data_IF_270455490689
#
_entry.id   IF_270455490689
#
_cell.length_a   1.000
_cell.length_b   1.000
_cell.length_c   1.000
_cell.angle_alpha   90.00
_cell.angle_beta   90.00
_cell.angle_gamma   90.00
#
_symmetry.space_group_name_H-M   'P 1'
#
loop_
_entity.id
_entity.type
_entity.pdbx_description
1 polymer ?
#
# COMPACT_ATOMS: atom_id res chain seq x y z
N UNK A 1 -15.92 -1.33 -2.40
CA UNK A 1 -14.50 -0.94 -2.59
C UNK A 1 -13.50 -2.37 -3.04
N UNK A 2 -13.40 -3.38 -2.31
CA UNK A 2 -12.23 -4.53 -2.54
C UNK A 2 -11.78 -4.53 -4.52
N UNK A 3 -12.42 -4.05 -4.54
CA UNK A 3 -12.01 -4.69 -6.44
C UNK A 3 -11.17 -3.59 -6.66
N UNK A 4 -11.01 -2.35 -6.55
CA UNK A 4 -10.47 -1.24 -7.05
C UNK A 4 -8.59 -1.29 -6.33
N UNK A 5 -8.46 -1.58 -5.33
CA UNK A 5 -7.42 -1.78 -5.02
C UNK A 5 -6.83 -3.22 -5.34
N UNK A 6 -7.52 -4.03 -5.35
CA UNK A 6 -6.81 -5.13 -5.68
C UNK A 6 -6.46 -5.26 -7.63
N UNK A 7 -7.37 -4.70 -8.26
CA UNK A 7 -6.56 -3.80 -9.26
C UNK A 7 -5.24 -3.91 -9.59
N UNK A 8 -5.21 -2.70 -8.65
CA UNK A 8 -4.17 -1.48 -9.38
C UNK A 8 -3.33 -1.63 -8.41
N UNK A 9 -3.31 -2.72 -7.14
CA UNK A 9 -1.72 -3.06 -5.94
C UNK A 9 -1.58 -4.06 -6.49
N UNK A 10 -2.12 -5.41 -5.74
CA UNK A 10 -2.50 -6.89 -6.39
C UNK A 10 -1.72 -7.70 -7.47
N UNK A 11 -2.19 -6.99 -8.61
CA UNK A 11 -1.71 -7.52 -10.10
C UNK A 11 -0.02 -6.77 -10.35
N UNK A 12 0.35 -5.79 -9.34
CA UNK A 12 1.68 -5.46 -9.50
C UNK A 12 2.56 -6.26 -9.82
N UNK A 13 3.36 -6.05 -10.50
CA UNK A 13 4.67 -7.22 -11.26
C UNK A 13 6.17 -6.49 -10.49
N UNK A 14 6.29 -6.22 -9.73
CA UNK A 14 7.43 -5.21 -9.29
C UNK A 14 8.21 -6.14 -8.94
N UNK A 15 8.38 -7.83 -10.06
CA UNK A 15 9.71 -8.67 -9.96
C UNK A 15 9.58 -9.07 -8.57
N UNK A 16 9.49 -8.87 -7.33
CA UNK A 16 10.14 -9.38 -5.97
C UNK A 16 8.25 -9.40 -4.86
N UNK A 17 8.44 -10.98 -4.67
CA UNK A 17 7.65 -10.95 -4.22
C UNK A 17 7.02 -10.17 -2.61
N UNK A 18 8.21 -9.97 -1.95
CA UNK A 18 7.26 -8.84 -1.01
C UNK A 18 7.03 -7.67 -1.04
N UNK A 19 7.66 -7.48 -2.58
CA UNK A 19 7.21 -6.17 -3.04
C UNK A 19 5.76 -5.99 -2.89
N UNK A 20 5.58 -6.80 -4.11
CA UNK A 20 4.00 -7.58 -4.63
C UNK A 20 2.69 -7.53 -3.19
N UNK A 21 3.02 -8.23 -1.99
CA UNK A 21 2.37 -7.91 -0.74
C UNK A 21 2.60 -7.09 -0.14
N UNK A 22 3.48 -6.09 -0.22
CA UNK A 22 3.52 -4.68 0.51
C UNK A 22 2.66 -4.12 -0.28
N UNK A 23 2.55 -3.88 -1.60
CA UNK A 23 2.04 -2.91 -2.58
C UNK A 23 0.18 -3.36 -2.35
N UNK A 24 0.27 -4.49 -2.65
CA UNK A 24 -0.90 -5.09 -1.94
C UNK A 24 -1.64 -4.78 -0.68
N UNK A 25 -1.03 -4.70 0.38
CA UNK A 25 -1.40 -4.22 1.94
C UNK A 25 -1.47 -2.47 1.81
N UNK A 26 -0.82 -1.44 0.96
CA UNK A 26 -0.83 -0.22 1.39
C UNK A 26 -2.12 0.06 -0.11
N UNK A 27 -2.57 -0.81 -1.27
CA UNK A 27 -3.99 -0.52 -1.48
C UNK A 27 -5.10 -0.73 -1.11
N UNK A 28 -4.82 -2.31 0.09
CA UNK A 28 -6.01 -2.30 1.11
C UNK A 28 -6.12 -1.41 2.08
N UNK A 29 -5.23 -0.78 2.57
CA UNK A 29 -5.06 0.21 3.71
C UNK A 29 -5.68 1.92 2.80
N UNK A 30 -5.36 2.01 2.14
CA UNK A 30 -5.36 3.38 0.86
C UNK A 30 -7.19 3.23 0.80
N UNK A 31 -7.52 1.82 0.24
CA UNK A 31 -8.91 1.31 -0.14
C UNK A 31 -9.68 1.77 1.13
N UNK A 32 -9.44 1.55 2.46
CA UNK A 32 -10.13 1.97 3.76
C UNK A 32 -10.24 2.71 3.91
N UNK A 33 -8.89 3.98 3.51
CA UNK A 33 -9.64 5.28 4.03
C UNK A 33 -9.79 6.30 2.83
N UNK A 34 -10.76 5.73 2.24
CA UNK A 34 -10.86 6.50 0.95
C UNK A 34 -11.59 7.93 1.31
N UNK A 35 -10.88 9.12 0.60
CA UNK A 35 -11.69 10.27 1.44
C UNK A 35 -11.04 10.80 2.81
N UNK A 36 -10.30 10.31 3.50
CA UNK A 36 -9.45 10.41 4.33
C UNK A 36 -8.05 10.94 4.04
N UNK A 37 -7.63 12.50 4.74
CA UNK A 37 -5.69 12.54 4.36
C UNK A 37 -4.70 11.52 4.34
N UNK A 38 -3.99 11.33 3.70
CA UNK A 38 -2.87 10.40 4.11
C UNK A 38 -2.49 10.38 5.29
N UNK A 39 -1.93 11.60 6.01
CA UNK A 39 -1.82 11.36 7.32
C UNK A 39 -2.42 10.39 8.65
N UNK A 40 -3.61 10.46 8.33
CA UNK A 40 -4.55 9.89 9.05
C UNK A 40 -4.51 8.59 8.45
N UNK A 41 -4.82 7.75 7.04
CA UNK A 41 -4.66 6.60 7.00
C UNK A 41 -3.07 6.16 7.30
N UNK A 42 -2.00 6.89 7.23
CA UNK A 42 -0.58 6.33 7.40
C UNK A 42 -0.46 6.17 8.65
N UNK A 43 -0.50 6.82 9.76
CA UNK A 43 -0.56 6.92 11.27
C UNK A 43 -1.03 5.70 11.94
N UNK A 44 -2.16 5.08 11.20
CA UNK A 44 -3.03 3.80 11.63
C UNK A 44 -1.97 2.73 11.04
N UNK A 45 -1.35 2.68 10.30
CA UNK A 45 -0.72 1.74 9.53
C UNK A 45 1.13 1.59 9.04
N UNK A 46 1.84 0.97 10.11
CA UNK A 46 3.14 0.90 9.83
C UNK A 46 3.26 0.19 8.94
N UNK A 47 2.80 -0.48 7.84
CA UNK A 47 2.86 -0.83 6.39
C UNK A 47 3.72 0.17 5.45
N UNK A 48 3.39 1.47 5.68
CA UNK A 48 3.85 2.45 4.94
C UNK A 48 4.42 3.15 5.31
N UNK A 49 5.11 3.26 6.55
CA UNK A 49 6.46 3.74 7.01
C UNK A 49 7.21 2.92 6.53
N UNK A 50 7.27 1.90 6.24
CA UNK A 50 8.56 0.65 5.62
C UNK A 50 8.13 1.13 3.93
N UNK A 51 7.27 1.73 3.17
CA UNK A 51 7.70 1.68 2.03
C UNK A 51 8.43 3.09 1.86
N UNK A 52 8.54 3.95 2.95
CA UNK A 52 10.12 4.75 2.53
C UNK A 52 11.47 4.18 2.79
N UNK A 53 11.43 3.13 3.43
CA UNK A 53 12.45 2.71 3.69
C UNK A 53 13.22 1.74 2.31
N UNK A 54 12.13 1.51 0.85
CA UNK A 54 12.48 1.46 -0.11
C UNK A 54 13.54 2.58 -0.74
N UNK A 55 14.10 3.87 -0.07
CA UNK A 55 14.85 4.32 -1.06
C UNK A 55 16.15 3.68 -0.61
N UNK A 56 17.38 2.96 -1.24
CA UNK A 56 18.25 2.49 -1.49
C UNK A 56 19.28 3.86 -0.78
N UNK A 57 20.01 3.76 -0.03
CA UNK A 57 20.87 4.50 0.34
C UNK A 57 22.46 4.21 -0.35
#
# INVERSE_FOLDING_TARGET
MSRWWSKNFALSQLGDRRLNRRATEIGKILSQGFGEALEEVFNKANALKRAYEFLPR
#
